data_IF_464699050167
#
_entry.id   IF_464699050167
#
_cell.length_a   1.000
_cell.length_b   1.000
_cell.length_c   1.000
_cell.angle_alpha   90.00
_cell.angle_beta   90.00
_cell.angle_gamma   90.00
#
_symmetry.space_group_name_H-M   'P 1'
#
loop_
_entity.id
_entity.type
_entity.pdbx_description
1 polymer ?
#
# COMPACT_ATOMS: atom_id res chain seq x y z
N UNK A 1 4.52 -54.36 20.92
CA UNK A 1 3.81 -53.69 20.00
C UNK A 1 4.71 -53.59 18.74
N UNK A 2 4.32 -53.63 17.20
CA UNK A 2 5.41 -53.50 16.14
C UNK A 2 5.41 -51.76 15.76
N UNK A 3 7.02 -51.91 15.59
CA UNK A 3 7.01 -50.15 15.06
C UNK A 3 6.54 -50.45 13.82
N UNK A 4 5.45 -49.49 13.30
CA UNK A 4 5.04 -49.07 12.08
C UNK A 4 6.44 -48.26 12.01
N UNK A 5 7.20 -48.85 10.88
CA UNK A 5 7.74 -48.72 9.62
C UNK A 5 6.98 -48.16 8.84
N UNK A 6 6.67 -46.57 8.42
CA UNK A 6 6.55 -45.88 7.40
C UNK A 6 7.51 -46.11 6.27
N UNK A 7 7.05 -47.29 5.23
CA UNK A 7 7.99 -46.90 4.28
C UNK A 7 7.42 -46.07 2.65
N UNK A 8 8.16 -44.81 2.70
CA UNK A 8 7.56 -44.29 2.04
C UNK A 8 7.80 -44.50 0.67
N UNK A 9 6.83 -45.16 -0.22
CA UNK A 9 7.18 -45.61 -1.50
C UNK A 9 6.67 -44.70 -2.90
N UNK A 10 7.47 -43.13 -2.38
CA UNK A 10 7.33 -42.24 -3.25
C UNK A 10 8.20 -42.06 -4.51
N UNK A 11 8.88 -43.24 -5.09
CA UNK A 11 9.25 -43.81 -5.98
C UNK A 11 8.48 -44.49 -7.22
N UNK A 12 7.52 -44.76 -6.99
CA UNK A 12 6.49 -45.64 -7.92
C UNK A 12 5.94 -44.82 -8.06
N UNK A 13 5.58 -44.96 -9.70
CA UNK A 13 4.35 -44.29 -10.74
C UNK A 13 3.18 -43.80 -10.40
N UNK A 14 3.15 -44.64 -9.56
CA UNK A 14 1.08 -44.82 -9.08
C UNK A 14 1.16 -43.67 -7.64
N UNK A 15 2.61 -43.84 -7.12
CA UNK A 15 2.60 -42.98 -5.73
C UNK A 15 2.92 -41.28 -6.47
N UNK A 16 3.24 -40.74 -7.29
CA UNK A 16 3.82 -39.48 -7.57
C UNK A 16 2.57 -38.17 -7.38
N UNK A 17 1.52 -38.76 -7.43
CA UNK A 17 -0.03 -37.69 -7.09
C UNK A 17 0.10 -37.67 -5.64
N UNK A 18 -0.25 -38.76 -5.06
CA UNK A 18 -0.14 -39.01 -3.54
C UNK A 18 1.11 -38.45 -2.77
N UNK A 19 2.38 -38.28 -3.17
CA UNK A 19 3.34 -38.31 -2.64
C UNK A 19 3.51 -35.89 -2.79
N UNK A 20 2.99 -36.04 -3.99
CA UNK A 20 2.74 -34.43 -4.43
C UNK A 20 1.53 -33.52 -3.73
N UNK A 21 0.56 -34.08 -3.00
CA UNK A 21 -0.64 -34.01 -2.22
C UNK A 21 0.10 -34.23 -0.95
N UNK A 22 1.14 -34.82 -0.20
CA UNK A 22 1.61 -34.64 0.92
C UNK A 22 2.84 -33.64 0.74
N UNK A 23 3.61 -33.40 -0.13
CA UNK A 23 4.37 -32.21 -0.17
C UNK A 23 3.89 -30.55 -0.04
N UNK A 24 2.47 -30.70 -0.60
CA UNK A 24 1.83 -29.62 -0.86
C UNK A 24 1.15 -29.65 0.74
N UNK A 25 0.91 -30.77 1.20
CA UNK A 25 0.18 -30.15 2.50
C UNK A 25 1.32 -29.85 3.93
N UNK A 26 2.50 -30.59 3.75
CA UNK A 26 3.63 -30.20 4.59
C UNK A 26 4.28 -28.96 4.00
N UNK A 27 4.17 -28.38 3.01
CA UNK A 27 4.56 -26.57 2.71
C UNK A 27 3.34 -26.06 3.15
N UNK A 28 2.16 -26.66 2.73
CA UNK A 28 0.75 -25.22 3.68
C UNK A 28 0.88 -25.46 5.30
N UNK A 29 1.43 -26.45 6.06
CA UNK A 29 1.65 -26.43 7.82
C UNK A 29 2.30 -26.34 8.27
N UNK A 30 3.58 -26.13 7.37
CA UNK A 30 4.95 -26.18 7.98
C UNK A 30 5.42 -24.88 7.62
N UNK A 31 4.93 -24.04 6.19
CA UNK A 31 5.82 -23.07 5.74
C UNK A 31 5.24 -22.18 5.53
N UNK A 32 3.75 -21.94 5.27
CA UNK A 32 2.67 -21.00 5.05
C UNK A 32 2.43 -20.82 6.15
N UNK A 33 2.22 -19.16 6.48
CA UNK A 33 1.97 -18.58 8.22
C UNK A 33 0.56 -17.94 7.70
N UNK A 34 -0.24 -17.73 8.43
CA UNK A 34 -1.44 -17.14 8.22
C UNK A 34 -1.06 -15.64 8.85
N UNK A 35 -1.81 -14.70 7.94
CA UNK A 35 -1.11 -12.86 8.24
C UNK A 35 0.20 -12.85 7.91
N UNK A 36 0.60 -13.51 7.06
CA UNK A 36 2.04 -13.04 6.43
C UNK A 36 1.85 -13.43 4.90
N UNK A 37 1.65 -14.81 4.84
CA UNK A 37 1.61 -15.40 3.38
C UNK A 37 0.78 -15.08 2.72
N UNK A 38 -0.70 -15.26 3.27
CA UNK A 38 -2.08 -14.89 2.99
C UNK A 38 -2.96 -14.60 4.28
N UNK A 39 -3.84 -14.30 4.47
CA UNK A 39 -5.21 -13.95 5.10
C UNK A 39 -6.70 -14.68 4.71
N UNK A 40 -7.06 -15.15 6.13
CA UNK A 40 -8.18 -15.67 5.49
C UNK A 40 -9.73 -14.62 5.84
N UNK A 41 -10.86 -14.17 4.89
CA UNK A 41 -11.46 -13.31 4.88
C UNK A 41 -12.63 -13.75 3.98
N UNK A 42 -13.90 -13.55 4.49
CA UNK A 42 -14.93 -13.96 4.10
C UNK A 42 -15.19 -15.56 3.73
N UNK A 43 -14.73 -16.60 4.25
CA UNK A 43 -14.39 -18.05 3.55
C UNK A 43 -13.60 -18.00 2.75
N UNK A 44 -12.69 -17.52 2.46
CA UNK A 44 -11.85 -17.16 1.06
C UNK A 44 -10.23 -17.23 1.98
N UNK A 45 -9.13 -17.92 0.69
CA UNK A 45 -7.63 -17.48 1.49
C UNK A 45 -7.25 -16.40 0.49
N UNK A 46 -6.54 -15.66 0.61
CA UNK A 46 -6.37 -14.35 0.05
C UNK A 46 -4.59 -14.30 -0.27
N UNK A 47 -4.04 -14.75 -0.93
CA UNK A 47 -2.71 -14.12 -0.79
C UNK A 47 -2.54 -12.80 -0.20
N UNK A 48 -1.44 -12.68 0.47
CA UNK A 48 -0.44 -11.70 0.52
C UNK A 48 0.65 -11.29 -0.10
N UNK A 49 0.99 -10.28 -0.79
CA UNK A 49 1.82 -10.22 -1.50
C UNK A 49 3.47 -10.18 -0.75
N UNK A 50 4.41 -9.97 -0.57
CA UNK A 50 5.35 -10.72 0.26
C UNK A 50 6.33 -9.51 0.27
N UNK A 51 6.43 -8.24 -0.73
CA UNK A 51 7.00 -7.45 -0.51
C UNK A 51 6.21 -6.00 -0.28
N UNK A 52 5.44 -5.74 -0.71
CA UNK A 52 4.11 -4.94 -0.81
C UNK A 52 3.04 -4.80 0.11
N UNK A 53 2.93 -6.25 0.84
CA UNK A 53 2.00 -6.70 1.66
C UNK A 53 0.58 -6.50 1.17
N UNK A 54 0.04 -6.46 0.06
CA UNK A 54 -0.97 -6.28 -0.28
C UNK A 54 -1.95 -7.22 -0.68
N UNK A 55 -2.76 -7.34 -0.33
CA UNK A 55 -3.73 -8.23 -0.92
C UNK A 55 -4.13 -8.56 -2.20
N UNK A 56 -3.72 -9.65 -2.83
CA UNK A 56 -4.07 -10.69 -3.65
C UNK A 56 -5.44 -10.86 -4.59
N UNK A 57 -6.48 -10.46 -4.65
CA UNK A 57 -7.76 -10.93 -4.75
C UNK A 57 -7.50 -11.45 -6.07
N UNK A 58 -8.20 -12.60 -6.01
CA UNK A 58 -8.72 -13.89 -7.48
C UNK A 58 -7.16 -14.39 -7.98
N UNK A 59 -6.07 -14.27 -7.26
CA UNK A 59 -4.68 -15.11 -7.37
C UNK A 59 -4.62 -16.07 -6.29
N UNK A 60 -4.59 -17.35 -6.73
CA UNK A 60 -4.09 -18.98 -5.96
C UNK A 60 -2.95 -19.15 -6.67
N UNK A 61 -2.20 -19.62 -5.39
CA UNK A 61 -0.93 -20.49 -5.53
C UNK A 61 -0.99 -21.67 -6.59
N UNK A 62 -0.30 -22.48 -7.01
CA UNK A 62 -0.35 -23.27 -8.03
C UNK A 62 0.10 -24.49 -7.69
N UNK A 63 -0.48 -25.69 -8.46
CA UNK A 63 0.08 -27.07 -7.92
C UNK A 63 -0.82 -27.77 -6.63
N UNK A 64 -2.34 -27.10 -6.36
CA UNK A 64 -2.87 -27.16 -5.36
C UNK A 64 -2.45 -27.07 -4.18
N UNK A 65 -1.65 -26.23 -3.92
CA UNK A 65 -0.87 -25.80 -2.83
C UNK A 65 -1.84 -24.63 -2.13
N UNK A 66 -2.56 -23.36 -2.78
CA UNK A 66 -4.06 -23.35 -2.47
C UNK A 66 -4.94 -23.96 -1.89
N UNK A 67 -5.23 -25.02 -2.77
CA UNK A 67 -6.43 -25.61 -2.14
C UNK A 67 -5.76 -26.50 -0.72
N UNK A 68 -5.00 -26.70 -0.94
CA UNK A 68 -3.68 -27.49 0.87
C UNK A 68 -3.77 -26.41 1.94
N UNK A 69 -4.08 -24.96 2.04
CA UNK A 69 -4.13 -24.01 2.97
C UNK A 69 -5.19 -23.55 2.59
N UNK A 70 -6.38 -23.62 1.94
CA UNK A 70 -7.69 -23.75 2.20
C UNK A 70 -8.13 -24.84 3.39
N UNK A 71 -7.84 -25.81 2.65
CA UNK A 71 -8.06 -27.10 4.05
C UNK A 71 -7.97 -27.21 4.94
N UNK A 72 -6.18 -26.73 5.09
CA UNK A 72 -5.97 -26.19 6.47
C UNK A 72 -6.78 -25.17 7.42
N UNK A 73 -7.48 -24.03 6.69
CA UNK A 73 -7.66 -23.50 7.42
C UNK A 73 -8.90 -23.22 7.79
N UNK A 74 -9.82 -24.83 6.80
CA UNK A 74 -11.22 -25.26 6.82
C UNK A 74 -11.88 -24.26 6.19
N UNK A 75 -11.93 -23.63 5.15
CA UNK A 75 -12.66 -22.71 4.49
C UNK A 75 -13.40 -23.67 3.12
N UNK A 76 -13.88 -22.79 2.34
CA UNK A 76 -14.46 -23.55 0.95
C UNK A 76 -13.07 -24.08 0.07
N UNK A 77 -12.92 -24.96 -0.23
CA UNK A 77 -12.29 -25.57 -1.27
C UNK A 77 -12.65 -25.42 -2.81
N UNK A 78 -12.30 -24.19 -3.55
CA UNK A 78 -12.31 -23.76 -4.71
C UNK A 78 -11.77 -24.87 -6.03
N UNK A 79 -11.83 -25.02 -7.30
CA UNK A 79 -11.71 -24.94 -7.93
C UNK A 79 -10.36 -24.58 -8.46
N UNK A 80 -8.93 -25.59 -8.74
CA UNK A 80 -7.84 -24.82 -9.20
C UNK A 80 -8.13 -24.22 -11.04
N UNK A 81 -7.94 -23.23 -10.41
CA UNK A 81 -7.51 -22.09 -11.69
C UNK A 81 -6.36 -22.50 -12.76
N UNK A 82 -7.17 -23.01 -13.88
CA UNK A 82 -5.82 -23.28 -15.08
C UNK A 82 -5.39 -22.36 -15.79
N UNK A 83 -4.24 -21.73 -15.54
CA UNK A 83 -3.00 -20.90 -16.13
C UNK A 83 -3.33 -21.19 -18.14
N UNK A 84 -3.87 -20.88 -18.85
CA UNK A 84 -4.38 -21.33 -20.21
C UNK A 84 -3.00 -20.66 -20.85
N UNK A 85 -2.58 -19.43 -20.41
CA UNK A 85 -1.64 -18.53 -21.41
C UNK A 85 -0.53 -17.48 -20.86
N UNK A 86 0.10 -17.18 -20.40
CA UNK A 86 0.91 -16.25 -19.92
C UNK A 86 1.38 -15.03 -21.00
N UNK A 87 1.94 -14.08 -20.77
CA UNK A 87 2.29 -12.81 -21.31
C UNK A 87 3.36 -11.93 -20.62
N UNK A 88 4.52 -11.65 -20.66
CA UNK A 88 4.96 -10.78 -20.34
C UNK A 88 4.10 -9.10 -20.54
N UNK A 89 4.68 -8.02 -19.37
CA UNK A 89 3.98 -7.28 -19.55
C UNK A 89 4.59 -6.17 -20.90
N UNK A 90 5.98 -6.25 -21.01
CA UNK A 90 6.53 -5.94 -22.76
C UNK A 90 5.79 -6.35 -23.62
N UNK A 91 5.56 -7.72 -24.04
CA UNK A 91 4.91 -8.22 -24.50
C UNK A 91 3.26 -7.60 -24.76
N UNK A 92 2.55 -7.80 -23.89
CA UNK A 92 1.42 -7.25 -23.78
C UNK A 92 1.37 -5.35 -24.08
N UNK A 93 2.19 -4.64 -23.50
CA UNK A 93 1.66 -3.05 -23.68
C UNK A 93 2.31 -2.89 -25.03
N UNK A 94 3.53 -3.56 -26.15
CA UNK A 94 3.20 -3.65 -26.94
C UNK A 94 1.94 -4.24 -28.34
N UNK A 95 1.12 -4.33 -27.60
CA UNK A 95 0.14 -4.93 -28.16
C UNK A 95 -0.78 -3.44 -28.76
N UNK A 96 -0.44 -2.52 -28.00
CA UNK A 96 -1.16 -1.26 -27.85
C UNK A 96 -0.62 -0.38 -29.12
N UNK A 97 -1.06 0.37 -30.31
CA UNK A 97 -1.34 0.70 -30.95
C UNK A 97 -0.79 2.67 -30.89
N UNK A 98 -1.13 2.86 -29.59
CA UNK A 98 -0.67 3.99 -29.15
C UNK A 98 -0.63 3.62 -27.43
N UNK A 99 0.40 4.23 -26.69
CA UNK A 99 1.20 3.65 -25.98
C UNK A 99 1.67 5.14 -25.31
N UNK A 100 1.37 5.48 -24.15
CA UNK A 100 2.15 7.09 -23.38
C UNK A 100 2.16 6.36 -21.83
N UNK A 101 2.91 7.01 -21.08
CA UNK A 101 2.83 6.89 -19.93
C UNK A 101 3.50 7.98 -19.25
N UNK A 102 3.43 8.28 -17.81
CA UNK A 102 3.76 9.39 -17.11
C UNK A 102 4.74 8.83 -15.48
N UNK A 103 6.02 9.41 -15.49
CA UNK A 103 6.79 8.99 -14.50
C UNK A 103 7.55 9.90 -14.26
N UNK A 104 8.17 10.50 -12.82
CA UNK A 104 8.81 11.28 -12.47
C UNK A 104 10.53 10.37 -13.07
N UNK A 105 10.69 9.72 -13.19
CA UNK A 105 12.05 8.61 -13.10
C UNK A 105 12.37 8.29 -14.42
N UNK A 106 11.40 8.40 -15.43
CA UNK A 106 11.55 8.18 -16.71
C UNK A 106 13.12 8.17 -17.78
N UNK A 107 13.82 9.19 -17.53
CA UNK A 107 14.98 9.60 -17.77
C UNK A 107 15.85 8.91 -17.48
N UNK A 108 16.11 8.84 -16.76
CA UNK A 108 17.27 7.37 -16.32
C UNK A 108 17.44 6.18 -17.30
N UNK A 109 15.95 5.45 -17.31
CA UNK A 109 15.74 4.32 -18.67
C UNK A 109 14.95 4.94 -19.56
N UNK A 110 15.46 5.95 -20.25
CA UNK A 110 15.37 6.25 -21.65
C UNK A 110 15.69 5.15 -22.58
N UNK A 111 16.72 4.80 -22.63
CA UNK A 111 17.29 3.47 -23.33
C UNK A 111 16.70 2.00 -23.49
N UNK A 112 15.86 2.08 -22.28
CA UNK A 112 14.89 1.33 -22.37
C UNK A 112 13.78 1.28 -23.17
N UNK A 113 13.19 2.12 -22.90
CA UNK A 113 11.89 2.53 -23.26
C UNK A 113 11.75 3.08 -24.25
N UNK A 114 12.54 3.12 -25.48
CA UNK A 114 13.50 3.19 -26.66
C UNK A 114 13.54 2.34 -27.18
N UNK A 115 14.04 1.10 -26.72
CA UNK A 115 14.41 -0.36 -26.91
C UNK A 115 13.26 -1.33 -27.28
N UNK A 116 12.44 -1.32 -26.04
CA UNK A 116 10.97 -2.26 -25.83
C UNK A 116 10.18 -1.21 -26.52
N UNK A 117 9.93 -0.56 -26.33
CA UNK A 117 8.73 -0.13 -26.33
C UNK A 117 8.48 1.49 -27.69
N UNK A 118 9.52 1.41 -28.26
CA UNK A 118 10.00 2.70 -29.19
C UNK A 118 9.77 3.38 -29.06
N UNK A 119 9.42 4.31 -27.54
CA UNK A 119 8.77 5.32 -26.84
C UNK A 119 9.99 6.18 -26.65
N UNK A 120 9.80 7.76 -27.14
CA UNK A 120 10.61 8.79 -26.89
C UNK A 120 10.49 9.52 -25.51
N UNK A 121 11.07 9.96 -24.59
CA UNK A 121 10.71 10.34 -23.39
C UNK A 121 11.29 12.14 -23.29
N UNK A 122 10.20 12.90 -23.24
CA UNK A 122 9.65 14.32 -23.27
C UNK A 122 9.94 14.90 -21.48
N UNK A 123 11.19 15.42 -21.11
CA UNK A 123 11.00 16.57 -19.58
C UNK A 123 10.25 17.20 -20.13
N UNK A 124 8.83 17.33 -19.06
CA UNK A 124 8.19 18.52 -18.94
C UNK A 124 8.49 19.14 -17.88
N UNK A 125 9.10 20.25 -17.70
CA UNK A 125 9.72 20.96 -16.85
C UNK A 125 8.40 21.37 -15.52
N UNK A 126 8.99 21.68 -14.46
CA UNK A 126 7.83 22.18 -13.44
C UNK A 126 7.48 23.59 -13.77
N UNK A 127 6.23 23.58 -13.17
CA UNK A 127 5.77 25.03 -12.97
C UNK A 127 6.29 25.82 -12.34
N UNK A 128 6.92 26.00 -11.49
CA UNK A 128 7.74 26.63 -10.36
C UNK A 128 8.80 25.85 -9.74
N UNK A 129 9.71 26.16 -9.60
CA UNK A 129 10.92 26.02 -9.43
C UNK A 129 11.12 25.02 -8.00
N UNK A 130 12.11 24.17 -8.30
CA UNK A 130 12.20 22.70 -7.63
C UNK A 130 12.48 23.51 -6.00
N UNK A 131 11.76 23.11 -4.92
CA UNK A 131 12.41 23.78 -3.98
C UNK A 131 12.59 22.58 -3.05
N UNK A 132 12.59 20.98 -3.31
CA UNK A 132 13.15 20.01 -2.47
C UNK A 132 14.89 19.92 -2.50
N UNK A 133 15.65 19.61 -1.69
CA UNK A 133 16.64 19.51 -1.05
C UNK A 133 16.72 17.96 -1.26
N UNK A 134 17.86 17.24 -2.08
CA UNK A 134 18.11 15.36 -2.22
C UNK A 134 19.10 15.70 -1.28
N UNK A 135 19.47 15.16 0.08
CA UNK A 135 20.24 15.22 0.64
C UNK A 135 21.56 13.85 0.41
N UNK A 136 22.02 13.56 0.35
CA UNK A 136 23.04 12.25 0.31
C UNK A 136 23.04 11.40 0.59
N UNK A 137 22.88 9.96 0.60
CA UNK A 137 23.00 8.69 1.59
C UNK A 137 23.77 8.51 2.75
N UNK A 138 23.25 8.61 3.49
CA UNK A 138 23.84 8.15 4.87
C UNK A 138 24.10 6.66 5.57
N UNK A 139 25.57 6.05 5.36
CA UNK A 139 25.73 4.81 5.16
C UNK A 139 26.19 4.61 7.12
N UNK A 140 25.47 3.54 7.40
CA UNK A 140 25.81 3.26 8.99
C UNK A 140 25.99 1.49 9.10
N UNK A 141 26.93 1.63 9.88
CA UNK A 141 27.82 0.20 9.92
C UNK A 141 27.26 -0.77 10.70
N UNK A 142 25.57 -0.72 10.86
CA UNK A 142 24.57 -1.52 11.78
C UNK A 142 23.40 -1.26 11.13
N UNK A 143 22.44 -1.98 10.70
CA UNK A 143 21.14 -1.60 10.26
C UNK A 143 20.87 -1.21 12.19
N UNK A 144 20.89 -1.61 13.24
CA UNK A 144 20.42 -1.28 14.31
C UNK A 144 21.24 0.06 14.97
N UNK A 145 22.25 0.91 14.17
CA UNK A 145 22.39 2.32 14.14
C UNK A 145 21.70 3.14 12.91
N UNK A 146 21.42 2.70 12.13
CA UNK A 146 20.63 2.90 11.12
C UNK A 146 19.27 4.05 11.80
N UNK A 147 18.59 2.67 12.10
CA UNK A 147 16.87 2.89 12.71
C UNK A 147 17.13 3.80 14.13
N UNK A 148 17.90 3.61 15.06
CA UNK A 148 17.87 4.72 15.90
C UNK A 148 18.39 5.93 15.64
N UNK A 149 19.26 6.28 14.33
CA UNK A 149 19.37 7.49 13.64
C UNK A 149 18.07 8.04 12.71
N UNK A 150 17.41 6.82 12.19
CA UNK A 150 15.96 7.36 11.89
C UNK A 150 15.44 8.04 13.23
N UNK A 151 15.02 6.97 14.38
CA UNK A 151 14.10 7.40 14.81
C UNK A 151 14.49 8.94 15.46
N UNK A 152 15.62 9.05 15.76
CA UNK A 152 16.20 10.23 16.51
C UNK A 152 15.60 11.78 15.05
N UNK A 153 15.98 11.29 14.11
CA UNK A 153 15.77 12.66 13.14
C UNK A 153 14.26 12.79 13.03
N UNK A 154 13.48 11.71 13.06
CA UNK A 154 12.02 11.79 13.01
C UNK A 154 11.52 12.60 14.28
N UNK A 155 11.92 12.37 14.80
CA UNK A 155 11.80 12.76 16.92
C UNK A 155 12.28 14.32 16.56
N UNK A 156 12.98 15.04 16.20
CA UNK A 156 13.18 16.14 15.40
C UNK A 156 12.41 17.17 14.65
N UNK A 157 12.38 16.05 14.01
CA UNK A 157 11.04 16.93 12.81
C UNK A 157 10.03 17.13 13.34
N UNK A 158 9.72 15.97 14.32
CA UNK A 158 7.71 16.20 14.90
C UNK A 158 7.76 17.37 15.84
N UNK A 159 8.92 17.48 16.87
CA UNK A 159 9.43 18.66 17.33
C UNK A 159 9.22 19.98 16.81
N UNK A 160 10.19 20.04 15.64
CA UNK A 160 9.40 21.18 14.70
C UNK A 160 8.21 21.12 14.22
N UNK A 161 7.75 19.91 14.11
CA UNK A 161 6.30 20.21 13.78
C UNK A 161 6.96 20.30 12.39
N UNK A 162 7.11 19.21 11.38
CA UNK A 162 7.70 19.13 10.50
C UNK A 162 7.32 17.59 10.00
N UNK A 163 6.28 17.56 8.79
CA UNK A 163 5.68 16.13 8.65
C UNK A 163 6.80 15.48 8.02
N UNK A 164 6.76 13.49 8.78
CA UNK A 164 7.56 13.03 8.04
C UNK A 164 7.19 11.52 7.35
N UNK A 165 7.53 11.76 6.45
CA UNK A 165 6.75 10.32 6.48
C UNK A 165 8.28 8.97 5.59
N UNK A 166 8.22 7.94 6.32
CA UNK A 166 9.42 6.89 6.52
C UNK A 166 9.16 5.42 5.53
N UNK A 167 9.68 5.38 4.96
CA UNK A 167 9.56 4.61 3.87
C UNK A 167 10.50 3.50 4.48
N UNK A 168 9.80 1.99 4.33
CA UNK A 168 10.21 0.78 4.41
C UNK A 168 10.08 -0.38 3.73
N UNK A 169 11.42 -1.19 3.30
CA UNK A 169 11.25 -2.13 2.30
C UNK A 169 10.59 -3.80 2.66
N UNK A 170 9.91 -3.14 3.67
CA UNK A 170 9.37 -4.52 3.94
C UNK A 170 7.86 -5.00 5.24
N UNK A 171 7.46 -5.38 5.78
CA UNK A 171 6.34 -4.84 7.00
C UNK A 171 6.77 -5.33 7.74
N UNK A 172 7.82 -6.51 7.70
CA UNK A 172 8.56 -6.56 9.46
C UNK A 172 9.61 -5.18 9.51
N UNK A 173 10.26 -4.65 8.90
CA UNK A 173 10.74 -3.94 8.79
C UNK A 173 9.85 -2.30 9.25
N UNK A 174 8.75 -1.96 8.66
CA UNK A 174 7.58 -0.85 9.09
C UNK A 174 7.33 -1.62 10.42
N UNK A 175 7.17 -3.12 11.24
CA UNK A 175 6.05 -2.93 12.62
C UNK A 175 7.68 -2.78 13.47
N UNK A 176 8.91 -3.25 13.24
CA UNK A 176 10.27 -2.54 13.88
C UNK A 176 9.86 -1.44 14.30
N UNK A 177 10.55 -0.55 13.06
CA UNK A 177 10.45 0.89 13.64
C UNK A 177 9.14 1.58 14.16
N UNK A 178 7.94 1.04 13.69
CA UNK A 178 6.88 1.62 14.65
C UNK A 178 6.97 1.60 16.09
N UNK A 179 7.87 0.19 16.33
CA UNK A 179 7.64 -0.58 17.96
C UNK A 179 9.33 0.72 18.31
N UNK A 180 9.90 0.49 17.61
CA UNK A 180 11.13 1.40 18.20
C UNK A 180 10.71 3.29 18.25
N UNK A 181 9.65 4.09 17.67
CA UNK A 181 9.06 5.17 17.75
C UNK A 181 8.31 5.28 18.91
N UNK A 182 7.63 4.11 18.64
CA UNK A 182 6.34 3.88 20.14
C UNK A 182 7.09 4.28 21.74
N UNK A 183 8.43 3.41 21.40
CA UNK A 183 9.42 3.62 22.82
C UNK A 183 9.64 4.91 23.23
N UNK A 184 9.88 5.58 22.08
CA UNK A 184 10.43 6.99 22.23
C UNK A 184 9.29 8.04 22.48
N UNK A 185 7.94 7.41 22.46
CA UNK A 185 6.72 8.29 22.44
C UNK A 185 6.29 9.09 21.49
N UNK A 186 6.92 9.14 20.16
CA UNK A 186 6.18 9.68 19.14
C UNK A 186 5.32 9.31 18.38
N UNK A 187 4.24 10.00 18.56
CA UNK A 187 2.95 9.22 18.03
C UNK A 187 3.03 9.32 16.50
N UNK A 188 2.78 8.02 15.87
CA UNK A 188 3.08 7.94 14.75
C UNK A 188 1.55 7.04 14.20
N UNK A 189 1.65 7.31 12.54
CA UNK A 189 0.74 5.85 11.80
C UNK A 189 1.29 5.40 11.10
N UNK A 190 0.75 4.03 10.77
CA UNK A 190 1.61 2.82 10.06
C UNK A 190 0.40 2.70 9.14
N UNK A 191 1.53 2.55 7.97
CA UNK A 191 0.95 2.11 6.38
C UNK A 191 1.46 0.76 6.29
N UNK A 192 0.65 -0.60 6.14
CA UNK A 192 0.86 -1.52 5.97
C UNK A 192 0.06 -2.10 5.16
N UNK A 193 -0.09 -3.23 4.56
CA UNK A 193 -1.68 -3.87 4.04
C UNK A 193 -2.74 -4.60 4.69
N UNK A 194 -2.12 -4.38 6.16
CA UNK A 194 -2.76 -4.84 7.30
C UNK A 194 -4.07 -4.08 7.74
N UNK A 195 -3.87 -2.60 7.30
CA UNK A 195 -4.47 -1.56 7.48
C UNK A 195 -5.20 -0.86 5.89
N UNK A 196 -4.78 -1.51 4.94
CA UNK A 196 -5.38 -1.27 4.01
C UNK A 196 -6.70 -0.05 3.96
N UNK A 197 -7.82 -0.73 4.16
CA UNK A 197 -9.25 -0.19 4.48
C UNK A 197 -8.94 1.90 4.87
N UNK A 198 -7.98 1.70 6.06
CA UNK A 198 -7.74 3.12 6.35
C UNK A 198 -6.07 4.42 5.59
N UNK A 199 -5.90 3.11 4.62
CA UNK A 199 -4.45 3.80 3.64
C UNK A 199 -4.64 5.37 3.07
N UNK A 200 -6.14 5.14 2.64
CA UNK A 200 -6.59 6.56 1.81
C UNK A 200 -6.48 7.89 2.86
N UNK A 201 -6.77 7.66 4.11
CA UNK A 201 -7.32 8.47 4.94
C UNK A 201 -5.82 8.85 5.55
N UNK A 202 -4.70 7.99 6.03
CA UNK A 202 -3.72 8.19 6.76
C UNK A 202 -3.00 9.23 5.65
N UNK A 203 -2.85 8.50 4.28
CA UNK A 203 -2.04 9.18 3.23
C UNK A 203 -2.63 11.05 3.12
N UNK A 204 -3.68 10.99 3.49
CA UNK A 204 -4.43 11.91 2.82
C UNK A 204 -4.05 12.97 4.21
N UNK A 205 -3.41 12.92 5.46
CA UNK A 205 -3.21 13.66 6.54
C UNK A 205 -1.71 13.24 7.07
N UNK A 206 -0.93 12.47 6.25
CA UNK A 206 0.82 12.34 6.01
C UNK A 206 1.27 13.65 6.03
N UNK A 207 0.88 14.53 5.10
CA UNK A 207 1.43 16.09 5.28
C UNK A 207 0.80 17.00 6.34
N UNK A 208 0.19 16.55 7.49
CA UNK A 208 -0.01 17.34 8.56
C UNK A 208 0.38 18.03 9.38
N UNK A 209 0.82 19.11 10.15
CA UNK A 209 1.61 19.49 11.15
C UNK A 209 2.29 18.52 11.87
N UNK A 210 3.80 17.91 12.35
CA UNK A 210 3.96 17.25 13.13
C UNK A 210 3.53 15.76 13.26
N UNK A 211 3.12 15.70 11.76
CA UNK A 211 2.84 14.09 11.21
C UNK A 211 3.83 13.43 11.50
N UNK A 212 3.65 12.04 11.81
CA UNK A 212 4.77 11.24 11.59
C UNK A 212 4.00 9.76 10.72
N UNK A 213 4.47 9.55 9.66
CA UNK A 213 3.81 8.28 9.00
C UNK A 213 5.02 7.10 8.58
N UNK A 214 5.02 5.87 8.87
CA UNK A 214 5.68 4.90 8.46
C UNK A 214 5.07 3.83 7.27
N UNK A 215 5.50 3.72 6.32
CA UNK A 215 4.99 3.48 4.99
C UNK A 215 5.54 1.92 4.29
N UNK A 216 5.72 1.21 3.88
CA UNK A 216 5.82 0.46 3.05
C UNK A 216 6.13 1.12 2.04
N UNK A 217 7.32 0.38 1.06
CA UNK A 217 7.78 1.01 -0.26
C UNK A 217 6.81 1.61 -1.07
N UNK A 218 5.55 1.22 -1.80
CA UNK A 218 4.94 1.48 -1.88
C UNK A 218 3.45 2.16 -1.30
N UNK A 219 3.38 2.56 -0.41
CA UNK A 219 2.22 3.04 0.01
C UNK A 219 2.46 4.58 -0.02
N UNK A 220 1.19 5.29 -0.52
CA UNK A 220 1.46 6.37 -1.25
C UNK A 220 1.46 6.43 -2.78
N UNK A 221 2.07 5.83 -3.43
CA UNK A 221 2.22 6.03 -5.08
C UNK A 221 1.05 6.44 -5.49
N UNK A 222 0.90 6.76 -6.13
CA UNK A 222 0.03 7.90 -7.54
C UNK A 222 -1.29 8.58 -6.39
N UNK A 223 -0.85 9.38 -5.30
CA UNK A 223 -1.07 9.67 -4.16
C UNK A 223 -1.05 10.96 -3.83
N UNK A 224 -1.34 12.45 -3.82
CA UNK A 224 -0.82 13.41 -3.50
C UNK A 224 -0.71 13.36 -1.83
N UNK A 225 0.27 14.06 -1.49
CA UNK A 225 0.29 14.27 0.18
C UNK A 225 0.31 15.59 0.04
N UNK A 226 -0.64 16.66 0.59
CA UNK A 226 -0.74 18.01 0.83
C UNK A 226 0.01 18.07 2.19
N UNK A 227 0.92 18.97 2.41
CA UNK A 227 1.77 20.18 2.91
C UNK A 227 0.39 20.48 4.19
N UNK A 228 0.40 20.39 5.41
CA UNK A 228 -0.66 21.12 6.20
C UNK A 228 -2.21 19.93 6.14
N UNK A 229 -1.53 18.77 5.33
CA UNK A 229 -3.08 18.00 5.14
C UNK A 229 -4.54 18.22 4.24
N UNK A 230 -4.76 17.38 3.78
CA UNK A 230 -6.10 17.00 3.04
C UNK A 230 -7.34 18.25 3.68
N UNK A 231 -7.59 19.09 3.43
CA UNK A 231 -9.00 19.47 3.87
C UNK A 231 -9.93 19.36 3.62
N UNK A 232 -10.07 19.11 2.13
CA UNK A 232 -11.11 18.27 1.49
C UNK A 232 -11.69 17.13 1.85
N UNK A 233 -10.35 15.95 2.12
CA UNK A 233 -11.31 14.66 2.65
C UNK A 233 -11.63 15.27 3.83
N UNK A 234 -10.70 16.09 5.18
CA UNK A 234 -11.72 16.38 6.80
C UNK A 234 -12.87 16.76 6.03
N UNK A 235 -13.58 17.60 5.26
CA UNK A 235 -14.61 18.00 5.19
C UNK A 235 -15.43 16.72 4.28
N UNK A 236 -15.33 15.86 3.71
CA UNK A 236 -16.40 14.93 3.16
C UNK A 236 -16.37 14.14 4.41
N UNK A 237 -15.17 13.51 5.32
CA UNK A 237 -15.23 13.30 6.04
C UNK A 237 -16.48 13.81 7.11
N UNK A 238 -16.11 14.81 7.48
CA UNK A 238 -17.70 15.40 8.43
C UNK A 238 -18.99 15.07 7.84
N UNK A 239 -19.11 15.48 6.61
CA UNK A 239 -20.31 15.08 5.96
C UNK A 239 -21.09 13.67 5.98
N UNK A 240 -20.18 12.45 5.73
CA UNK A 240 -20.32 11.46 6.19
C UNK A 240 -20.81 11.19 7.30
N UNK A 241 -20.02 11.78 8.43
CA UNK A 241 -20.62 11.58 9.57
C UNK A 241 -21.60 12.57 10.10
N UNK A 242 -22.29 13.05 9.70
CA UNK A 242 -23.25 14.14 9.66
C UNK A 242 -24.30 13.50 8.99
N UNK A 243 -24.06 12.03 8.38
CA UNK A 243 -24.96 11.13 7.61
C UNK A 243 -25.36 11.07 6.28
N UNK A 244 -24.51 12.21 5.63
CA UNK A 244 -25.09 12.49 3.90
C UNK A 244 -24.51 11.60 3.21
N UNK A 245 -25.31 11.02 2.27
CA UNK A 245 -25.32 10.14 1.10
C UNK A 245 -23.33 10.58 0.29
N UNK A 246 -22.67 9.65 0.12
CA UNK A 246 -21.61 9.94 -1.35
C UNK A 246 -22.45 10.27 -2.59
N UNK A 247 -23.59 10.67 -3.09
CA UNK A 247 -24.05 11.24 -4.09
C UNK A 247 -24.22 12.59 -3.29
N UNK A 248 -24.96 12.83 -2.16
CA UNK A 248 -25.11 14.35 -2.03
C UNK A 248 -23.62 14.85 -1.64
N UNK A 249 -22.92 13.89 -0.84
CA UNK A 249 -21.47 15.08 -0.50
C UNK A 249 -20.50 15.18 -2.48
N UNK A 250 -21.07 14.11 -3.30
CA UNK A 250 -20.33 14.56 -4.33
C UNK A 250 -21.06 15.60 -5.53
N UNK A 251 -22.15 15.76 -4.95
CA UNK A 251 -22.95 17.00 -5.81
C UNK A 251 -22.97 18.44 -4.71
N UNK A 252 -22.93 18.35 -3.57
CA UNK A 252 -21.86 19.61 -2.26
C UNK A 252 -20.66 19.85 -2.93
N UNK A 253 -19.77 18.61 -3.64
CA UNK A 253 -18.51 19.41 -3.69
C UNK A 253 -18.27 19.91 -5.17
N UNK A 254 -19.57 19.51 -5.97
CA UNK A 254 -19.42 20.03 -7.27
C UNK A 254 -19.64 21.64 -7.66
N UNK A 255 -19.72 22.39 -8.82
CA UNK A 255 -20.32 23.84 -9.04
C UNK A 255 -21.57 23.48 -9.95
N UNK A 256 -22.24 22.49 -9.87
CA UNK A 256 -23.48 22.77 -10.65
C UNK A 256 -24.27 23.26 -9.71
N UNK A 257 -25.19 24.19 -10.30
CA UNK A 257 -26.31 24.73 -9.74
C UNK A 257 -27.40 24.30 -9.03
N UNK A 258 -27.64 24.47 -8.14
CA UNK A 258 -28.63 23.37 -7.53
C UNK A 258 -29.98 23.95 -6.83
N UNK A 259 -31.12 23.65 -6.23
CA UNK A 259 -32.26 24.19 -5.14
C UNK A 259 -32.93 23.31 -4.26
N UNK A 260 -31.37 21.87 -4.44
CA UNK A 260 -32.12 20.87 -3.47
C UNK A 260 -31.62 21.31 -2.36
N UNK A 261 -32.45 21.73 -0.82
CA UNK A 261 -31.90 22.41 0.30
C UNK A 261 -31.04 21.37 1.01
N UNK A 262 -31.11 20.01 0.75
CA UNK A 262 -29.85 19.17 1.23
C UNK A 262 -28.89 19.49 0.88
N UNK A 263 -28.77 19.45 -0.31
CA UNK A 263 -26.93 19.74 -1.10
C UNK A 263 -26.85 20.97 -0.72
N UNK A 264 -27.67 22.06 -0.75
CA UNK A 264 -27.21 23.58 -0.03
C UNK A 264 -26.80 23.62 1.31
N UNK A 265 -27.50 22.49 2.55
CA UNK A 265 -27.34 22.43 3.89
C UNK A 265 -25.58 21.62 3.77
N UNK A 266 -25.65 20.59 2.75
CA UNK A 266 -24.40 19.69 2.59
C UNK A 266 -23.22 20.96 2.12
N UNK A 267 -23.47 21.61 1.78
CA UNK A 267 -22.26 22.74 0.70
C UNK A 267 -21.85 23.88 1.74
N UNK A 268 -22.65 24.35 2.48
CA UNK A 268 -22.72 25.18 3.58
C UNK A 268 -21.50 24.27 4.67
N UNK A 269 -22.01 23.16 5.63
CA UNK A 269 -21.37 22.77 6.16
C UNK A 269 -19.88 22.37 5.56
N UNK A 270 -19.75 21.79 4.40
CA UNK A 270 -18.37 21.61 3.57
C UNK A 270 -17.75 22.99 3.79
N UNK A 271 -18.17 24.02 3.25
CA UNK A 271 -17.29 25.07 2.97
C UNK A 271 -17.18 25.56 4.74
N UNK A 272 -17.65 25.48 5.76
CA UNK A 272 -17.40 25.80 6.86
C UNK A 272 -16.05 24.80 7.59
N UNK A 273 -16.12 23.62 7.51
CA UNK A 273 -14.93 22.66 7.89
C UNK A 273 -14.04 22.99 6.78
N UNK A 274 -14.03 23.48 5.44
CA UNK A 274 -12.99 23.35 4.53
C UNK A 274 -11.69 24.39 4.70
N UNK A 275 -13.08 25.61 5.39
CA UNK A 275 -11.92 26.89 5.67
C UNK A 275 -11.77 26.64 6.82
N UNK A 276 -12.05 26.47 7.41
CA UNK A 276 -11.29 25.73 9.43
C UNK A 276 -9.81 24.94 9.15
N UNK A 277 -9.87 23.61 8.12
CA UNK A 277 -9.21 22.99 8.14
C UNK A 277 -7.53 23.91 7.58
N UNK A 278 -8.17 24.48 6.26
CA UNK A 278 -6.96 25.17 5.47
C UNK A 278 -6.52 26.79 6.64
N UNK A 279 -7.35 27.00 7.31
CA UNK A 279 -6.68 28.41 8.54
C UNK A 279 -6.46 27.58 9.80
N UNK A 280 -6.52 26.38 10.13
CA UNK A 280 -5.37 25.58 10.92
C UNK A 280 -4.33 25.28 10.05
N UNK A 281 -4.25 24.47 8.85
CA UNK A 281 -2.96 24.11 7.89
C UNK A 281 -2.06 24.90 7.82
N UNK A 282 -2.87 26.40 8.00
CA UNK A 282 -2.13 27.21 6.88
C UNK A 282 -0.81 27.77 7.63
N UNK A 283 -0.24 27.37 8.86
CA UNK A 283 1.06 27.48 9.62
C UNK A 283 1.96 26.81 8.56
N UNK A 284 2.06 25.85 7.76
CA UNK A 284 2.90 25.57 6.93
C UNK A 284 3.30 26.39 5.70
N UNK A 285 1.99 26.80 5.15
CA UNK A 285 2.58 28.08 4.14
C UNK A 285 2.89 29.17 4.27
N UNK A 286 3.36 29.71 5.73
CA UNK A 286 4.30 30.76 5.65
C UNK A 286 5.51 30.84 5.84
N UNK A 287 5.87 29.38 6.10
CA UNK A 287 7.14 28.79 6.72
C UNK A 287 8.21 28.37 5.59
N UNK A 288 7.64 28.11 4.80
CA UNK A 288 8.37 27.62 3.64
C UNK A 288 9.12 29.12 2.65
#
# INVERSE_FOLDING_TARGET
MPSMTTVSYTHLPENATLSHHINQAIKAHGVMKRDIDYVVKDNEVIIVDEFTGRLMFGRRYNEGLHQAIEAKERVEIAHESKTLATITFQNYFRLYNKLSGMTGTATTEKDEFATIYKLDIIEIPTNKPVARIDNPDVVYKTEAGKYRAVVRQAKECHEKGQPVLIGTVSIEKNELLSGMLKREGIPHNVLNAKNHEKEAEIIAQAGKFGAVTVATNMAGRGTDIMLGGNAEYLAKNELRKAGYSDEIINEATGYADTDNEEILAARKLFADVYKRQVQNGGYLRRRI
#
